data_IF_997389746721
#
_entry.id   IF_997389746721
#
_cell.length_a   1.000
_cell.length_b   1.000
_cell.length_c   1.000
_cell.angle_alpha   90.00
_cell.angle_beta   90.00
_cell.angle_gamma   90.00
#
_symmetry.space_group_name_H-M   'P 1'
#
loop_
_entity.id
_entity.type
_entity.pdbx_description
1 polymer ?
#
# COMPACT_ATOMS: atom_id res chain seq x y z
N UNK A 1 10.89 -41.32 19.86
CA UNK A 1 11.49 -42.59 19.01
C UNK A 1 10.42 -42.83 17.80
N UNK A 2 11.07 -43.06 16.82
CA UNK A 2 10.58 -42.63 15.40
C UNK A 2 9.31 -42.85 14.87
N UNK A 3 9.18 -41.80 13.98
CA UNK A 3 7.96 -42.56 13.06
C UNK A 3 7.80 -41.64 11.63
N UNK A 4 8.91 -42.61 10.54
CA UNK A 4 8.74 -41.93 9.47
C UNK A 4 7.32 -41.87 8.75
N UNK A 5 6.98 -41.06 8.27
CA UNK A 5 6.02 -40.72 7.34
C UNK A 5 7.05 -40.28 5.59
N UNK A 6 7.35 -41.20 4.69
CA UNK A 6 8.04 -40.99 3.35
C UNK A 6 6.79 -41.21 2.64
N UNK A 7 6.54 -39.74 2.04
CA UNK A 7 5.59 -39.97 0.66
C UNK A 7 6.23 -38.94 -0.27
N UNK A 8 6.69 -39.90 -0.82
CA UNK A 8 7.42 -39.35 -2.76
C UNK A 8 6.02 -39.03 -3.63
N UNK A 9 6.61 -37.89 -5.15
CA UNK A 9 5.93 -38.24 -5.97
C UNK A 9 5.47 -36.84 -6.10
N UNK A 10 5.93 -36.30 -6.61
CA UNK A 10 5.88 -35.26 -8.18
C UNK A 10 4.23 -35.72 -8.68
N UNK A 11 3.66 -34.30 -8.87
CA UNK A 11 2.76 -34.35 -9.80
C UNK A 11 3.14 -33.41 -11.31
N UNK A 12 3.85 -33.85 -12.23
CA UNK A 12 4.26 -33.35 -13.32
C UNK A 12 2.56 -33.11 -14.34
N UNK A 13 2.91 -31.91 -14.98
CA UNK A 13 2.23 -31.92 -15.89
C UNK A 13 0.34 -32.40 -16.43
N UNK A 14 -0.61 -31.57 -16.63
CA UNK A 14 -1.42 -31.57 -17.65
C UNK A 14 -1.77 -30.50 -18.01
N UNK A 15 -1.23 -30.39 -19.70
CA UNK A 15 -1.58 -29.44 -20.86
C UNK A 15 -3.27 -29.30 -20.80
N UNK A 16 -2.88 -27.56 -21.19
CA UNK A 16 -4.82 -27.32 -21.83
C UNK A 16 -4.46 -26.49 -22.55
N UNK A 17 -4.41 -26.59 -23.65
CA UNK A 17 -3.98 -26.16 -25.20
C UNK A 17 -5.33 -25.93 -25.12
N UNK A 18 -6.55 -24.50 -25.32
CA UNK A 18 -7.67 -24.21 -25.74
C UNK A 18 -7.52 -23.02 -26.80
N UNK A 19 -7.01 -23.56 -28.67
CA UNK A 19 -7.10 -22.41 -29.36
C UNK A 19 -8.93 -22.46 -30.20
N UNK A 20 -9.38 -21.38 -30.10
CA UNK A 20 -10.82 -21.03 -30.87
C UNK A 20 -10.96 -19.96 -31.48
N UNK A 21 -10.45 -19.75 -32.68
CA UNK A 21 -11.02 -18.70 -33.88
C UNK A 21 -11.56 -17.60 -33.66
N UNK A 22 -11.77 -16.53 -34.43
CA UNK A 22 -12.46 -15.33 -34.58
C UNK A 22 -13.53 -15.31 -34.91
N UNK A 23 -14.58 -14.14 -34.94
CA UNK A 23 -15.67 -13.73 -35.62
C UNK A 23 -16.31 -12.71 -35.04
N UNK A 24 -15.77 -11.37 -35.83
CA UNK A 24 -17.12 -10.99 -36.12
C UNK A 24 -17.35 -9.38 -36.07
N UNK A 25 -17.20 -8.50 -36.82
CA UNK A 25 -17.54 -7.16 -37.46
C UNK A 25 -19.16 -7.07 -36.37
N UNK A 26 -18.83 -5.22 -35.93
CA UNK A 26 -20.35 -4.32 -36.24
C UNK A 26 -21.39 -4.39 -35.03
N UNK A 27 -21.62 -3.31 -34.29
CA UNK A 27 -22.02 -2.42 -34.76
C UNK A 27 -22.30 -1.03 -33.35
N UNK A 28 -22.15 -0.44 -33.95
CA UNK A 28 -22.20 1.37 -33.18
C UNK A 28 -23.87 1.13 -33.29
N UNK A 29 -24.19 2.25 -31.59
CA UNK A 29 -24.86 2.77 -31.26
C UNK A 29 -24.62 3.85 -30.14
N UNK A 30 -24.49 4.89 -29.91
CA UNK A 30 -24.56 5.95 -29.38
C UNK A 30 -26.14 6.67 -29.09
N UNK A 31 -26.57 6.48 -27.87
CA UNK A 31 -27.63 7.50 -27.49
C UNK A 31 -27.38 8.80 -26.52
N UNK A 32 -28.49 9.60 -27.02
CA UNK A 32 -27.51 10.79 -26.56
C UNK A 32 -28.72 10.70 -25.11
N UNK A 33 -28.12 11.82 -23.96
CA UNK A 33 -29.29 12.24 -22.85
C UNK A 33 -28.64 13.49 -22.51
N UNK A 34 -28.59 14.66 -23.05
CA UNK A 34 -28.16 15.90 -22.54
C UNK A 34 -29.50 16.21 -21.51
N UNK A 35 -29.40 16.05 -20.22
CA UNK A 35 -30.67 17.14 -19.85
C UNK A 35 -30.13 18.58 -18.92
N UNK A 36 -30.26 19.69 -19.28
CA UNK A 36 -30.28 21.22 -18.83
C UNK A 36 -31.44 21.24 -18.30
N UNK A 37 -31.34 21.64 -17.14
CA UNK A 37 -32.85 21.94 -16.63
C UNK A 37 -32.04 23.71 -16.08
N UNK A 38 -32.93 24.53 -16.84
CA UNK A 38 -33.34 26.03 -17.00
C UNK A 38 -34.51 25.97 -15.86
N UNK A 39 -34.17 26.13 -14.68
CA UNK A 39 -34.90 26.25 -13.99
C UNK A 39 -34.89 28.12 -13.16
N UNK A 40 -35.51 29.21 -14.22
CA UNK A 40 -35.68 30.06 -13.20
C UNK A 40 -36.65 29.97 -12.20
N UNK A 41 -36.79 30.79 -10.94
CA UNK A 41 -37.37 31.54 -9.43
C UNK A 41 -36.93 31.85 -8.85
N UNK A 42 -36.33 33.26 -8.79
CA UNK A 42 -36.03 34.08 -8.01
C UNK A 42 -37.22 34.40 -7.15
N UNK A 43 -37.24 33.39 -5.88
CA UNK A 43 -37.92 33.89 -4.81
C UNK A 43 -37.17 34.41 -4.02
N UNK A 44 -37.38 35.55 -4.03
CA UNK A 44 -37.03 36.59 -2.60
C UNK A 44 -38.08 36.20 -1.90
N UNK A 45 -37.65 35.61 -0.71
CA UNK A 45 -38.63 34.92 0.59
C UNK A 45 -37.87 35.23 1.99
N UNK A 46 -37.80 36.07 2.99
CA UNK A 46 -37.17 36.43 4.04
C UNK A 46 -36.87 35.39 4.69
N UNK A 47 -35.86 35.23 5.15
CA UNK A 47 -35.38 34.38 6.49
C UNK A 47 -35.97 34.56 8.19
N UNK A 48 -36.92 33.62 8.06
CA UNK A 48 -37.35 34.05 10.00
C UNK A 48 -35.90 33.22 10.57
N UNK A 49 -35.51 33.88 11.20
CA UNK A 49 -34.55 33.62 12.22
C UNK A 49 -35.19 32.42 13.01
N UNK A 50 -34.91 30.83 12.67
CA UNK A 50 -35.07 29.72 13.10
C UNK A 50 -33.65 28.98 13.31
N UNK A 51 -32.89 29.65 14.63
CA UNK A 51 -31.52 28.56 14.89
C UNK A 51 -31.95 27.53 15.76
N UNK A 52 -32.01 26.71 14.45
CA UNK A 52 -31.64 25.25 14.83
C UNK A 52 -30.22 24.94 14.49
N UNK A 53 -29.34 24.74 16.02
CA UNK A 53 -28.24 24.25 15.80
C UNK A 53 -28.17 23.06 15.48
N UNK A 54 -27.30 23.24 14.51
CA UNK A 54 -27.04 21.93 13.57
C UNK A 54 -26.19 20.96 14.82
N UNK A 55 -27.31 20.03 14.86
CA UNK A 55 -26.39 18.50 15.67
C UNK A 55 -25.21 17.94 15.02
N UNK A 56 -23.94 18.98 15.08
CA UNK A 56 -22.56 18.52 14.64
C UNK A 56 -22.46 17.01 15.33
N UNK A 57 -22.97 16.09 15.96
CA UNK A 57 -22.47 14.48 15.06
C UNK A 57 -21.98 14.51 13.87
N UNK A 58 -21.19 14.96 13.41
CA UNK A 58 -20.41 14.71 12.49
C UNK A 58 -19.01 14.04 13.03
N UNK A 59 -19.50 12.81 13.67
CA UNK A 59 -18.82 11.81 13.52
C UNK A 59 -17.43 12.38 12.42
N UNK A 60 -16.22 12.97 12.27
CA UNK A 60 -15.88 13.53 11.33
C UNK A 60 -14.87 11.69 11.46
N UNK A 61 -15.27 11.30 10.57
CA UNK A 61 -14.46 10.05 10.02
C UNK A 61 -13.32 10.42 9.59
N UNK A 62 -12.51 9.82 10.38
CA UNK A 62 -11.14 9.72 9.89
C UNK A 62 -10.67 9.46 8.37
N UNK A 63 -9.54 9.28 8.35
CA UNK A 63 -9.25 8.81 6.61
C UNK A 63 -9.74 7.60 6.90
N UNK A 64 -9.68 6.74 5.63
CA UNK A 64 -10.37 5.34 5.93
C UNK A 64 -9.16 4.39 5.98
N UNK A 65 -9.28 3.51 6.36
CA UNK A 65 -8.11 2.36 6.83
C UNK A 65 -7.73 2.00 6.11
N UNK A 66 -5.95 1.76 5.74
CA UNK A 66 -5.69 0.58 4.81
C UNK A 66 -5.57 -0.14 5.15
N UNK A 67 -6.00 -1.62 3.95
CA UNK A 67 -6.48 -3.00 4.08
C UNK A 67 -5.22 -3.58 4.85
N UNK A 68 -5.15 -4.07 6.13
CA UNK A 68 -4.34 -4.69 6.35
C UNK A 68 -4.51 -6.40 5.90
N UNK A 69 -3.91 -7.11 5.78
CA UNK A 69 -3.92 -8.80 5.45
C UNK A 69 -3.43 -9.41 6.73
N UNK A 70 -3.02 -9.16 7.64
CA UNK A 70 -3.53 -9.41 9.29
C UNK A 70 -3.22 -8.78 10.15
N UNK A 71 -3.32 -9.16 11.73
CA UNK A 71 -3.19 -8.77 12.94
C UNK A 71 -2.33 -9.37 13.84
N UNK A 72 -1.77 -8.99 14.43
CA UNK A 72 -0.70 -9.66 14.96
C UNK A 72 -0.21 -9.34 16.49
N UNK A 73 -0.26 -9.96 16.89
CA UNK A 73 0.27 -9.81 18.44
C UNK A 73 1.48 -9.13 18.75
N UNK A 74 2.73 -9.40 17.97
CA UNK A 74 4.01 -8.84 17.78
C UNK A 74 4.56 -8.46 16.86
N UNK A 75 5.71 -8.11 15.83
CA UNK A 75 6.17 -8.29 14.81
C UNK A 75 6.69 -9.40 14.36
N UNK A 76 6.81 -10.22 13.12
CA UNK A 76 7.17 -11.26 12.93
C UNK A 76 8.82 -11.25 13.49
N UNK A 77 8.94 -12.57 13.20
CA UNK A 77 10.59 -13.16 12.88
C UNK A 77 10.92 -12.41 11.60
N UNK A 78 12.55 -11.89 11.73
CA UNK A 78 12.71 -11.48 10.35
C UNK A 78 12.61 -9.93 9.98
N UNK A 79 11.80 -9.53 11.15
CA UNK A 79 11.39 -7.98 11.05
C UNK A 79 11.97 -6.73 11.99
N UNK A 80 12.63 -5.86 11.64
CA UNK A 80 13.45 -5.16 12.83
C UNK A 80 12.44 -3.96 13.14
N UNK A 81 12.73 -3.05 14.66
CA UNK A 81 11.69 -1.87 14.64
C UNK A 81 12.35 -0.72 14.13
N UNK A 82 11.65 0.14 13.28
CA UNK A 82 12.02 1.30 13.14
C UNK A 82 11.03 2.21 13.87
N UNK A 83 11.90 3.06 15.13
CA UNK A 83 11.26 3.66 16.38
C UNK A 83 10.79 2.50 17.11
N UNK A 84 9.16 2.89 17.27
CA UNK A 84 8.52 2.30 18.28
C UNK A 84 7.13 1.95 18.00
N UNK A 85 6.96 2.21 16.08
CA UNK A 85 5.23 2.09 15.59
C UNK A 85 5.26 1.30 14.59
N UNK A 86 6.64 0.88 14.08
CA UNK A 86 7.29 0.59 12.79
C UNK A 86 7.89 -0.86 12.91
N UNK A 87 7.42 -2.01 11.87
CA UNK A 87 8.74 -2.60 12.10
C UNK A 87 8.31 -2.92 10.36
N UNK A 88 9.88 -3.31 10.16
CA UNK A 88 10.43 -3.69 8.32
C UNK A 88 10.96 -4.93 8.21
N UNK A 89 11.23 -5.53 7.48
CA UNK A 89 12.40 -6.45 7.03
C UNK A 89 13.66 -6.34 7.28
N UNK A 90 14.20 -7.22 8.20
CA UNK A 90 15.87 -7.06 9.28
C UNK A 90 17.06 -7.56 7.70
N UNK A 91 16.48 -8.17 7.22
CA UNK A 91 17.23 -8.81 5.88
C UNK A 91 16.84 -7.85 4.39
N UNK A 92 18.06 -7.84 3.38
CA UNK A 92 17.70 -7.30 2.07
C UNK A 92 16.43 -8.26 1.44
N UNK A 93 15.61 -7.55 0.66
CA UNK A 93 14.10 -8.05 -0.15
C UNK A 93 15.06 -8.40 -1.56
N UNK A 94 15.54 -9.51 -1.68
CA UNK A 94 15.81 -10.07 -2.86
C UNK A 94 14.96 -10.45 -3.67
N UNK A 95 13.79 -11.33 -3.97
CA UNK A 95 12.82 -11.01 -4.97
C UNK A 95 12.46 -9.61 -5.66
N UNK A 96 13.16 -9.15 -6.71
CA UNK A 96 13.16 -7.85 -7.67
C UNK A 96 12.91 -8.08 -8.83
N UNK A 97 12.00 -8.21 -9.48
CA UNK A 97 11.39 -8.23 -10.87
C UNK A 97 10.74 -6.90 -11.68
N UNK A 98 10.67 -7.18 -12.71
CA UNK A 98 10.51 -5.92 -13.56
C UNK A 98 9.13 -5.21 -13.57
N UNK A 99 8.88 -4.78 -13.09
CA UNK A 99 7.53 -3.69 -12.94
C UNK A 99 6.30 -4.05 -13.46
N UNK A 100 6.86 -3.17 -15.17
CA UNK A 100 6.05 -2.96 -16.19
C UNK A 100 5.90 -1.51 -16.14
N UNK A 101 5.64 -0.58 -15.53
CA UNK A 101 5.97 0.50 -15.05
C UNK A 101 6.69 1.52 -16.15
N UNK A 102 5.74 2.33 -16.24
CA UNK A 102 6.59 3.49 -17.41
C UNK A 102 7.36 4.33 -16.92
N UNK A 103 7.02 4.96 -15.21
CA UNK A 103 8.17 5.61 -14.59
C UNK A 103 9.59 5.56 -14.65
N UNK A 104 10.54 5.98 -15.17
CA UNK A 104 11.83 4.94 -15.21
C UNK A 104 12.37 5.13 -13.64
N UNK A 105 12.20 5.76 -12.64
CA UNK A 105 12.39 5.28 -10.82
C UNK A 105 11.75 4.43 -10.89
N UNK A 106 10.52 3.40 -11.44
CA UNK A 106 10.18 2.42 -10.95
C UNK A 106 10.42 1.21 -12.28
N UNK A 107 11.36 1.18 -12.19
CA UNK A 107 12.05 0.14 -13.43
C UNK A 107 11.77 -1.54 -12.89
N UNK A 108 11.78 -1.88 -11.19
CA UNK A 108 12.19 -2.80 -10.72
C UNK A 108 11.20 -2.95 -9.65
N UNK A 109 10.75 -3.99 -9.42
CA UNK A 109 9.37 -4.18 -8.26
C UNK A 109 10.10 -5.07 -6.77
N UNK A 110 10.05 -4.83 -5.97
CA UNK A 110 10.20 -5.63 -4.90
C UNK A 110 8.61 -5.90 -3.88
N UNK A 111 8.37 -6.59 -3.33
CA UNK A 111 7.26 -6.91 -2.42
C UNK A 111 7.46 -7.42 -1.13
N UNK A 112 6.95 -6.62 -0.55
CA UNK A 112 7.86 -7.06 1.05
C UNK A 112 6.64 -6.22 1.71
N UNK A 113 6.47 -6.82 3.29
CA UNK A 113 5.29 -6.73 4.00
C UNK A 113 5.83 -5.57 5.05
N UNK A 114 4.88 -4.39 5.51
CA UNK A 114 5.22 -3.51 6.50
C UNK A 114 4.15 -3.86 7.68
N UNK A 115 4.85 -3.73 9.04
CA UNK A 115 3.98 -4.36 10.17
C UNK A 115 4.18 -2.82 10.80
N UNK A 116 2.80 -2.19 11.19
CA UNK A 116 2.16 -1.07 12.08
C UNK A 116 1.83 -1.22 13.50
N UNK A 117 2.15 -0.46 13.98
CA UNK A 117 1.11 -0.95 15.55
C UNK A 117 -0.15 -0.63 15.34
N UNK A 118 -1.07 -1.31 15.76
CA UNK A 118 -2.63 -0.71 15.71
C UNK A 118 -2.97 0.76 16.35
N UNK A 119 -3.52 1.03 15.72
CA UNK A 119 -3.87 2.75 16.28
C UNK A 119 -3.11 3.88 15.56
N UNK A 120 -1.77 3.03 14.74
CA UNK A 120 -1.01 4.37 14.31
C UNK A 120 -0.96 4.12 12.40
N UNK A 121 -0.76 6.04 12.53
CA UNK A 121 -0.70 6.32 11.25
C UNK A 121 0.89 6.34 11.23
N UNK A 122 1.17 5.76 9.99
CA UNK A 122 2.93 6.22 9.52
C UNK A 122 2.63 6.70 7.77
N UNK A 123 4.07 7.58 8.04
CA UNK A 123 4.10 7.86 6.44
C UNK A 123 5.45 7.88 6.43
N UNK A 124 5.69 6.92 5.07
CA UNK A 124 6.97 6.60 4.56
C UNK A 124 7.37 7.69 3.78
N UNK A 125 8.76 7.99 3.60
CA UNK A 125 8.73 8.90 2.26
C UNK A 125 10.41 8.47 1.98
N UNK A 126 10.54 8.30 0.47
CA UNK A 126 11.94 7.99 -0.17
C UNK A 126 12.88 9.29 0.35
N UNK A 127 13.87 9.15 0.91
CA UNK A 127 14.84 10.39 1.34
C UNK A 127 15.09 11.34 0.49
N UNK A 128 15.24 12.37 0.79
CA UNK A 128 16.04 13.55 -0.38
C UNK A 128 16.82 12.89 -1.41
N UNK A 129 16.83 13.36 -2.31
CA UNK A 129 17.99 12.68 -3.78
C UNK A 129 18.02 11.64 -4.13
N UNK A 130 16.38 10.65 -3.24
CA UNK A 130 16.07 9.25 -3.82
C UNK A 130 14.36 10.00 -5.06
N UNK A 131 14.36 10.54 -5.06
CA UNK A 131 13.17 11.06 -5.63
C UNK A 131 12.70 10.82 -7.34
N UNK A 132 13.94 10.72 -8.06
CA UNK A 132 14.01 10.26 -9.12
C UNK A 132 14.54 8.57 -9.37
N UNK A 133 14.68 7.60 -8.19
CA UNK A 133 15.41 6.30 -7.99
C UNK A 133 14.36 5.64 -7.37
N UNK A 134 13.41 5.56 -6.49
CA UNK A 134 12.59 4.70 -5.87
C UNK A 134 11.39 5.20 -5.67
N UNK A 135 10.30 4.30 -5.78
CA UNK A 135 8.63 4.63 -5.61
C UNK A 135 8.93 3.80 -4.32
N UNK A 136 7.02 4.00 -3.66
CA UNK A 136 6.78 3.17 -2.32
C UNK A 136 5.21 2.97 -2.77
N UNK A 137 4.70 2.05 -2.22
CA UNK A 137 2.78 1.72 -2.67
C UNK A 137 2.45 0.81 -1.38
N UNK A 138 1.75 0.81 -0.96
CA UNK A 138 1.05 0.30 0.56
C UNK A 138 -0.73 0.59 -0.25
N UNK A 139 -1.56 -0.18 -0.26
CA UNK A 139 -3.31 -0.07 -0.28
C UNK A 139 -3.52 0.22 -1.61
N UNK A 140 -3.80 -0.62 -2.11
CA UNK A 140 -4.76 -0.43 -2.95
C UNK A 140 -4.80 0.45 -4.28
N UNK A 141 -3.73 1.76 -4.36
CA UNK A 141 -3.77 3.13 -4.90
C UNK A 141 -2.95 2.76 -6.23
N UNK A 142 -2.20 0.92 -6.31
CA UNK A 142 -2.09 1.35 -7.89
C UNK A 142 -0.69 2.26 -8.22
N UNK A 143 -0.72 3.40 -8.02
CA UNK A 143 0.08 4.19 -8.75
C UNK A 143 1.56 4.46 -7.58
N UNK A 144 2.68 4.01 -8.31
CA UNK A 144 4.13 4.15 -6.63
C UNK A 144 3.96 5.48 -7.15
N UNK A 145 4.34 5.62 -5.71
CA UNK A 145 4.65 7.49 -5.57
C UNK A 145 5.75 7.58 -4.72
N UNK A 146 6.46 8.68 -4.36
CA UNK A 146 7.75 9.29 -3.44
C UNK A 146 7.18 8.72 -1.89
N UNK A 147 6.05 8.88 -1.58
CA UNK A 147 5.31 8.68 -0.74
C UNK A 147 4.49 7.65 -0.54
N UNK A 148 3.96 7.51 0.79
CA UNK A 148 2.97 6.05 0.87
C UNK A 148 2.52 6.48 2.09
N UNK A 149 1.34 6.65 2.45
CA UNK A 149 0.63 6.67 4.32
C UNK A 149 -0.29 5.20 4.29
N UNK A 150 -0.08 4.93 5.38
CA UNK A 150 -0.56 3.73 5.89
C UNK A 150 -1.23 3.92 7.34
N UNK A 151 -2.61 3.79 7.02
CA UNK A 151 -3.62 4.11 8.67
C UNK A 151 -4.03 2.12 8.85
N UNK A 152 -2.86 2.34 10.13
CA UNK A 152 -3.07 0.90 10.41
C UNK A 152 -4.43 1.11 11.49
N UNK A 153 -5.67 1.32 11.42
CA UNK A 153 -6.96 1.37 12.38
C UNK A 153 -6.62 0.05 12.83
N UNK A 154 -7.18 0.35 14.32
CA UNK A 154 -7.22 -0.69 15.68
C UNK A 154 -8.28 -1.97 14.78
N UNK A 155 -7.91 -3.20 15.28
CA UNK A 155 -8.79 -4.11 15.14
C UNK A 155 -9.57 -4.46 16.01
N UNK A 156 -10.66 -5.63 15.73
CA UNK A 156 -11.91 -5.54 16.33
C UNK A 156 -11.54 -6.74 17.66
N UNK A 157 -10.02 -7.23 17.20
CA UNK A 157 -9.77 -8.01 18.39
C UNK A 157 -8.63 -7.14 19.13
N UNK A 158 -8.77 -7.04 20.53
CA UNK A 158 -7.79 -6.48 21.11
C UNK A 158 -6.61 -6.87 21.58
N UNK A 159 -6.36 -8.05 21.49
CA UNK A 159 -5.50 -8.89 21.59
C UNK A 159 -4.41 -8.75 20.36
N UNK A 160 -4.47 -8.25 19.18
CA UNK A 160 -3.75 -7.99 18.20
C UNK A 160 -3.35 -6.33 18.65
N UNK A 161 -1.86 -6.35 18.51
CA UNK A 161 -0.92 -5.22 18.53
C UNK A 161 -0.39 -4.22 17.69
N UNK A 162 -0.58 -4.97 17.00
CA UNK A 162 0.19 -4.88 15.43
C UNK A 162 -1.05 -5.27 14.17
N UNK A 163 -0.58 -4.50 12.83
CA UNK A 163 -1.49 -4.75 11.56
C UNK A 163 0.14 -4.80 10.51
N UNK A 164 -0.35 -5.83 9.66
CA UNK A 164 0.28 -6.37 8.86
C UNK A 164 -0.32 -5.90 7.43
N UNK A 165 0.49 -5.19 6.44
CA UNK A 165 0.66 -4.56 4.88
C UNK A 165 0.76 -5.07 3.93
N UNK A 166 0.45 -5.31 3.02
CA UNK A 166 0.98 -5.75 2.10
C UNK A 166 1.33 -4.35 0.78
N UNK A 167 2.44 -4.30 0.44
CA UNK A 167 3.32 -3.20 -0.86
C UNK A 167 4.22 -3.80 -1.06
N UNK A 168 5.05 -2.01 -1.70
CA UNK A 168 6.51 -2.63 -2.19
C UNK A 168 7.53 -1.29 -2.06
N UNK A 169 8.35 -1.88 -2.85
CA UNK A 169 9.81 -0.42 -3.21
C UNK A 169 9.63 -0.57 -5.08
N UNK A 170 9.49 0.36 -5.58
CA UNK A 170 10.00 0.32 -6.75
C UNK A 170 11.50 1.29 -6.83
N UNK A 171 12.26 0.17 -7.30
CA UNK A 171 13.84 1.27 -7.81
C UNK A 171 13.87 0.87 -8.95
N UNK A 172 14.63 2.51 -9.85
CA UNK A 172 15.61 2.04 -11.49
C UNK A 172 16.27 0.99 -11.79
N UNK A 173 16.81 0.47 -10.37
CA UNK A 173 17.82 -0.22 -10.38
C UNK A 173 17.64 -0.82 -8.63
N UNK A 174 18.31 -2.08 -8.97
CA UNK A 174 18.78 -2.66 -7.40
C UNK A 174 19.79 -1.87 -6.35
N UNK A 175 19.46 -1.79 -5.04
CA UNK A 175 19.76 -0.62 -4.62
C UNK A 175 19.67 -0.98 -3.22
N UNK A 176 20.56 0.17 -2.23
CA UNK A 176 19.85 0.10 -1.16
C UNK A 176 19.17 1.72 -0.34
N UNK A 177 17.81 1.63 -0.48
CA UNK A 177 17.13 2.70 -0.57
C UNK A 177 16.42 3.35 1.03
N UNK A 178 17.20 4.45 0.80
CA UNK A 178 17.51 5.36 2.70
C UNK A 178 15.76 5.83 2.42
N UNK A 179 15.12 5.37 3.30
CA UNK A 179 13.33 5.76 3.47
C UNK A 179 13.25 6.78 4.83
N UNK A 180 12.68 8.04 5.29
CA UNK A 180 12.56 8.45 6.25
C UNK A 180 10.64 7.78 6.81
N UNK A 181 10.66 6.98 7.92
CA UNK A 181 9.35 6.98 8.55
C UNK A 181 8.91 7.98 9.61
N UNK A 182 8.00 8.62 9.18
CA UNK A 182 7.42 9.52 10.34
C UNK A 182 6.31 8.82 10.89
N UNK A 183 6.24 8.88 12.48
CA UNK A 183 5.05 8.17 13.14
C UNK A 183 4.87 9.14 14.38
N UNK A 184 4.31 9.49 14.96
CA UNK A 184 3.73 9.90 15.88
C UNK A 184 4.78 11.50 16.27
N UNK A 185 4.41 12.23 14.99
CA UNK A 185 5.24 13.76 14.91
C UNK A 185 6.84 13.12 14.80
N UNK A 186 7.18 12.01 14.56
CA UNK A 186 9.08 11.52 15.02
C UNK A 186 9.49 11.07 13.25
N UNK A 187 10.64 11.37 13.04
CA UNK A 187 11.43 10.61 11.83
C UNK A 187 12.24 9.94 12.47
N UNK A 188 12.32 8.68 11.55
CA UNK A 188 13.01 7.75 12.13
C UNK A 188 14.13 7.66 10.29
N UNK A 189 15.16 7.20 10.53
CA UNK A 189 15.66 6.56 9.11
C UNK A 189 16.10 4.99 9.23
N UNK A 190 15.85 4.76 8.01
CA UNK A 190 15.88 3.26 7.80
C UNK A 190 16.21 2.97 6.40
N UNK A 191 17.41 2.18 6.11
CA UNK A 191 18.03 1.60 5.08
C UNK A 191 17.57 0.09 4.66
N UNK A 192 16.67 0.05 3.70
CA UNK A 192 16.18 -1.46 3.01
C UNK A 192 17.00 -1.85 1.71
N UNK A 193 17.44 -2.83 2.14
CA UNK A 193 18.10 -3.51 0.19
C UNK A 193 16.65 -3.98 -0.05
N UNK A 194 16.74 -3.53 -1.64
CA UNK A 194 16.44 -4.32 -2.72
C UNK A 194 16.92 -4.96 -3.66
N UNK A 195 16.94 -6.05 -3.54
CA UNK A 195 17.38 -6.55 -5.23
C UNK A 195 19.10 -6.80 -4.42
N UNK A 196 19.45 -5.98 -3.71
CA UNK A 196 20.98 -6.02 -3.13
C UNK A 196 21.24 -6.21 -1.49
N UNK A 197 22.03 -6.49 -0.82
CA UNK A 197 22.43 -5.88 0.50
C UNK A 197 23.01 -4.68 0.45
N UNK A 198 22.44 -3.80 1.95
CA UNK A 198 22.89 -2.50 2.42
C UNK A 198 24.31 -2.59 2.77
N UNK A 199 25.41 -1.70 2.38
CA UNK A 199 26.81 -1.76 3.16
C UNK A 199 26.60 -1.09 4.30
N UNK A 200 27.13 -1.82 5.47
CA UNK A 200 26.76 -1.89 6.67
C UNK A 200 28.01 -0.52 7.35
N UNK A 201 28.84 -0.18 6.06
CA UNK A 201 29.87 0.94 6.30
C UNK A 201 29.55 1.98 6.22
N UNK A 202 28.15 2.57 5.55
CA UNK A 202 27.57 4.13 5.18
C UNK A 202 26.22 4.36 6.20
N UNK A 203 26.67 4.48 7.59
CA UNK A 203 26.46 5.59 8.40
C UNK A 203 26.43 6.48 8.30
N UNK A 204 25.84 7.48 8.23
CA UNK A 204 25.69 8.99 8.21
C UNK A 204 26.65 9.35 9.01
#
# INVERSE_FOLDING_TARGET
MCYEYRVNSNCTERHSAWASLGCGLLCVTVLLSACTPSGDARQRTTPPTNRAAPSTNASAGGPPCTTAVDALAAPPAGYRLVGKDVAVPDAPVMSVESSGEADPAARLFAKWGLVVRAGRVVDLRVAPGWQDKARLGWGGTGTPAATATVHACPPEDEQAQWMAFVGGTWVARAACVPLTVTSGGRDYRVDLGIGVACDKNTTP
#
